data_IF_244024303290
#
_entry.id   IF_244024303290
#
_cell.length_a   1.000
_cell.length_b   1.000
_cell.length_c   1.000
_cell.angle_alpha   90.00
_cell.angle_beta   90.00
_cell.angle_gamma   90.00
#
_symmetry.space_group_name_H-M   'P 1'
#
loop_
_entity.id
_entity.type
_entity.pdbx_description
1 polymer ?
#
# COMPACT_ATOMS: atom_id res chain seq x y z
N UNK A 1 -23.03 22.15 -3.17
CA UNK A 1 -21.81 21.95 -3.56
C UNK A 1 -21.48 22.97 -4.44
N UNK A 2 -20.53 24.03 -4.38
CA UNK A 2 -20.53 25.01 -5.51
C UNK A 2 -19.52 24.67 -6.51
N UNK A 3 -19.78 25.25 -8.10
CA UNK A 3 -19.75 24.65 -8.96
C UNK A 3 -18.03 24.39 -9.24
N UNK A 4 -17.09 25.32 -8.36
CA UNK A 4 -15.49 26.08 -8.30
C UNK A 4 -14.72 24.60 -7.57
N UNK A 5 -15.84 23.94 -6.66
CA UNK A 5 -15.32 22.86 -5.48
C UNK A 5 -15.33 21.15 -6.31
N UNK A 6 -16.55 21.51 -7.13
CA UNK A 6 -16.70 20.22 -8.70
C UNK A 6 -15.67 20.28 -9.87
N UNK A 7 -15.60 21.89 -9.83
CA UNK A 7 -14.06 21.49 -11.29
C UNK A 7 -12.84 20.84 -10.40
N UNK A 8 -12.60 21.34 -9.09
CA UNK A 8 -11.41 21.20 -8.65
C UNK A 8 -11.49 19.27 -8.44
N UNK A 9 -12.83 18.90 -8.12
CA UNK A 9 -12.56 17.40 -7.47
C UNK A 9 -12.32 17.13 -9.41
N UNK A 10 -13.15 17.41 -10.17
CA UNK A 10 -12.91 16.91 -11.79
C UNK A 10 -11.31 16.60 -12.20
N UNK A 11 -10.77 18.51 -12.12
CA UNK A 11 -9.18 18.30 -12.33
C UNK A 11 -8.36 17.16 -11.66
N UNK A 12 -8.44 17.00 -10.13
CA UNK A 12 -7.98 15.85 -9.80
C UNK A 12 -8.35 14.78 -10.29
N UNK A 13 -9.31 14.22 -10.18
CA UNK A 13 -10.08 12.72 -10.86
C UNK A 13 -9.42 12.94 -12.08
N UNK A 14 -9.18 13.74 -13.07
CA UNK A 14 -8.82 13.50 -14.33
C UNK A 14 -7.16 13.61 -14.59
N UNK A 15 -6.94 14.03 -13.61
CA UNK A 15 -5.26 14.29 -13.68
C UNK A 15 -4.69 12.87 -12.34
N UNK A 16 -5.58 12.20 -11.92
CA UNK A 16 -4.69 10.91 -11.30
C UNK A 16 -5.40 9.38 -12.02
N UNK A 17 -6.37 9.82 -13.46
CA UNK A 17 -6.63 8.80 -14.22
C UNK A 17 -5.76 9.21 -15.70
N UNK A 18 -5.51 10.27 -16.16
CA UNK A 18 -4.24 10.28 -16.70
C UNK A 18 -2.84 9.93 -16.70
N UNK A 19 -2.29 10.01 -15.05
CA UNK A 19 -1.28 9.85 -14.87
C UNK A 19 -1.18 8.17 -15.37
N UNK A 20 -1.85 7.41 -14.47
CA UNK A 20 -2.94 5.61 -14.19
C UNK A 20 -2.44 5.19 -15.84
N UNK A 21 -3.02 5.79 -16.80
CA UNK A 21 -3.13 5.76 -18.28
C UNK A 21 -1.91 5.86 -18.70
N UNK A 22 -0.95 7.07 -18.63
CA UNK A 22 0.39 7.26 -18.53
C UNK A 22 1.66 5.99 -18.44
N UNK A 23 1.33 5.66 -17.54
CA UNK A 23 2.00 4.48 -16.72
C UNK A 23 1.94 3.06 -17.13
N UNK A 24 0.77 2.72 -17.85
CA UNK A 24 -0.02 1.66 -18.33
C UNK A 24 0.38 1.44 -19.91
N UNK A 25 0.44 2.49 -20.45
CA UNK A 25 0.79 2.73 -21.45
C UNK A 25 2.34 2.64 -21.81
N UNK A 26 2.76 2.98 -21.11
CA UNK A 26 4.42 3.17 -20.73
C UNK A 26 4.46 1.75 -20.73
N UNK A 27 3.85 0.67 -19.82
CA UNK A 27 3.77 -0.86 -19.56
C UNK A 27 3.70 -1.44 -20.42
N UNK A 28 2.58 -1.14 -20.81
CA UNK A 28 2.32 -2.01 -22.92
C UNK A 28 3.44 -1.71 -23.42
N UNK A 29 3.99 -0.76 -23.87
CA UNK A 29 5.13 -0.24 -24.79
C UNK A 29 6.27 -1.49 -24.22
N UNK A 30 6.39 -1.53 -23.15
CA UNK A 30 7.68 -2.40 -22.75
C UNK A 30 7.62 -3.59 -22.77
N UNK A 31 6.37 -4.19 -22.74
CA UNK A 31 5.82 -5.47 -22.64
C UNK A 31 5.81 -5.83 -24.40
N UNK A 32 5.32 -4.69 -25.08
CA UNK A 32 5.44 -5.06 -26.41
C UNK A 32 7.15 -5.67 -26.94
N UNK A 33 8.03 -4.31 -26.75
CA UNK A 33 9.29 -4.40 -26.82
C UNK A 33 9.75 -6.00 -26.52
N UNK A 34 9.37 -6.27 -25.27
CA UNK A 34 9.84 -7.62 -24.78
C UNK A 34 9.34 -9.10 -25.65
N UNK A 35 8.00 -8.81 -25.78
CA UNK A 35 7.74 -9.76 -26.58
C UNK A 35 7.83 -9.96 -28.55
N UNK A 36 8.27 -8.75 -28.43
CA UNK A 36 9.01 -8.74 -30.03
C UNK A 36 10.28 -9.89 -30.44
N UNK A 37 11.43 -10.27 -29.64
CA UNK A 37 12.14 -11.21 -29.84
C UNK A 37 11.36 -12.26 -30.39
N UNK A 38 10.53 -13.03 -29.39
CA UNK A 38 9.83 -14.54 -29.00
C UNK A 38 9.38 -14.64 -30.37
N UNK A 39 9.18 -14.31 -31.31
CA UNK A 39 8.36 -14.62 -32.61
C UNK A 39 6.97 -15.20 -32.28
N UNK A 40 6.10 -14.56 -31.04
CA UNK A 40 4.81 -15.76 -30.94
C UNK A 40 4.10 -15.93 -32.08
N UNK A 41 3.29 -16.72 -32.24
CA UNK A 41 2.20 -17.43 -33.17
C UNK A 41 1.20 -15.80 -33.28
N UNK A 42 0.52 -15.61 -34.04
CA UNK A 42 -0.80 -14.75 -34.35
C UNK A 42 -1.76 -14.97 -32.94
N UNK A 43 -2.19 -16.00 -32.45
CA UNK A 43 -3.31 -17.09 -31.78
C UNK A 43 -2.69 -16.16 -30.22
N UNK A 44 -1.36 -16.59 -29.98
CA UNK A 44 -1.13 -15.85 -28.63
C UNK A 44 -0.40 -14.74 -28.72
N UNK A 45 -0.10 -14.35 -29.51
CA UNK A 45 -0.32 -12.69 -29.91
C UNK A 45 -1.71 -11.79 -29.92
N UNK A 46 -2.99 -12.64 -30.35
CA UNK A 46 -4.23 -12.32 -29.42
C UNK A 46 -4.30 -12.59 -28.50
N UNK A 47 -4.27 -13.51 -27.44
CA UNK A 47 -4.59 -13.40 -26.02
C UNK A 47 -3.98 -12.64 -25.56
N UNK A 48 -2.68 -12.53 -25.47
CA UNK A 48 -1.78 -11.48 -24.93
C UNK A 48 -2.41 -9.70 -25.03
N UNK A 49 -3.12 -9.66 -26.39
CA UNK A 49 -3.53 -8.12 -26.49
C UNK A 49 -4.75 -7.88 -26.06
N UNK A 50 -5.82 -9.24 -25.47
CA UNK A 50 -7.03 -8.82 -24.96
C UNK A 50 -6.30 -9.03 -23.32
N UNK A 51 -5.68 -9.33 -22.86
CA UNK A 51 -5.21 -9.29 -21.43
C UNK A 51 -4.62 -8.21 -21.20
N UNK A 52 -3.84 -7.38 -22.12
CA UNK A 52 -4.01 -6.18 -22.27
C UNK A 52 -4.96 -4.95 -22.04
N UNK A 53 -5.53 -5.49 -22.73
CA UNK A 53 -7.07 -4.40 -22.81
C UNK A 53 -7.40 -4.98 -21.25
N UNK A 54 -7.89 -5.86 -21.10
CA UNK A 54 -8.47 -6.29 -19.65
C UNK A 54 -8.07 -5.49 -18.79
N UNK A 55 -6.78 -5.20 -18.70
CA UNK A 55 -5.81 -5.04 -17.62
C UNK A 55 -5.90 -3.34 -17.55
N UNK A 56 -6.11 -2.77 -18.73
CA UNK A 56 -6.39 -1.53 -19.10
C UNK A 56 -8.16 -1.39 -18.50
N UNK A 57 -8.75 -1.82 -19.02
CA UNK A 57 -10.17 -1.76 -17.93
C UNK A 57 -10.01 -1.43 -16.50
N UNK A 58 -9.24 -2.17 -15.84
CA UNK A 58 -9.19 -2.98 -14.58
C UNK A 58 -8.63 -1.71 -13.92
N UNK A 59 -7.58 -1.53 -14.36
CA UNK A 59 -6.74 0.02 -13.89
C UNK A 59 -7.77 1.33 -14.08
N UNK A 60 -8.10 1.48 -14.89
CA UNK A 60 -9.10 2.56 -14.94
C UNK A 60 -10.18 2.49 -13.80
N UNK A 61 -11.25 1.54 -14.06
CA UNK A 61 -11.94 1.09 -13.11
C UNK A 61 -11.45 1.20 -11.32
N UNK A 62 -10.53 0.68 -10.96
CA UNK A 62 -9.90 0.78 -9.69
C UNK A 62 -9.44 2.34 -9.65
N UNK A 63 -8.76 2.62 -10.41
CA UNK A 63 -8.94 4.65 -9.78
C UNK A 63 -9.82 5.22 -10.04
N UNK A 64 -11.19 4.83 -10.21
CA UNK A 64 -12.29 5.48 -10.40
C UNK A 64 -13.02 4.94 -8.92
N UNK A 65 -12.49 3.58 -8.29
CA UNK A 65 -13.05 3.49 -7.45
C UNK A 65 -12.54 4.04 -6.47
N UNK A 66 -10.86 4.19 -6.02
CA UNK A 66 -9.89 4.95 -5.00
C UNK A 66 -10.12 6.54 -5.40
N UNK A 67 -10.89 7.43 -5.99
CA UNK A 67 -11.19 8.52 -5.97
C UNK A 67 -12.77 8.52 -5.38
N UNK A 68 -13.34 7.33 -4.98
CA UNK A 68 -15.03 7.36 -4.49
C UNK A 68 -15.74 7.91 -5.40
N UNK A 69 -15.31 8.09 -6.70
CA UNK A 69 -16.17 8.63 -8.06
C UNK A 69 -17.41 7.54 -7.38
N UNK A 70 -18.88 7.56 -7.54
CA UNK A 70 -19.71 7.35 -8.05
C UNK A 70 -19.35 6.31 -9.37
N UNK A 71 -19.68 4.82 -9.23
CA UNK A 71 -19.03 4.41 -10.69
C UNK A 71 -20.63 4.13 -11.48
N UNK A 72 -20.39 4.62 -12.73
CA UNK A 72 -21.72 4.08 -13.42
C UNK A 72 -21.93 2.62 -13.53
N UNK A 73 -22.95 2.48 -13.84
CA UNK A 73 -23.35 1.00 -13.79
C UNK A 73 -22.81 -0.04 -14.37
N UNK A 74 -22.56 0.37 -15.85
CA UNK A 74 -21.53 -0.66 -16.70
C UNK A 74 -20.64 -0.51 -16.47
N UNK A 75 -19.45 -0.06 -15.50
CA UNK A 75 -18.66 -0.19 -15.06
C UNK A 75 -18.03 -1.01 -13.79
N UNK A 76 -19.12 -0.93 -12.84
CA UNK A 76 -19.41 -1.80 -12.14
C UNK A 76 -19.53 -3.20 -12.66
N UNK A 77 -20.42 -3.62 -13.51
CA UNK A 77 -20.87 -4.81 -14.08
C UNK A 77 -19.29 -5.45 -15.16
N UNK A 78 -19.21 -4.69 -15.32
CA UNK A 78 -17.65 -5.05 -16.50
C UNK A 78 -16.52 -5.29 -15.36
N UNK A 79 -16.48 -4.21 -14.04
CA UNK A 79 -15.59 -5.01 -12.94
C UNK A 79 -15.70 -6.44 -12.68
N UNK A 80 -16.91 -6.99 -12.38
CA UNK A 80 -17.74 -8.01 -11.89
C UNK A 80 -17.03 -8.90 -13.10
N UNK A 81 -17.50 -8.64 -13.81
CA UNK A 81 -17.24 -9.50 -15.51
C UNK A 81 -15.68 -10.10 -15.79
N UNK A 82 -14.86 -9.05 -15.41
CA UNK A 82 -13.25 -9.38 -15.62
C UNK A 82 -12.60 -9.73 -13.96
N UNK A 83 -13.30 -10.11 -12.61
CA UNK A 83 -13.08 -10.54 -11.70
C UNK A 83 -13.46 -11.97 -11.95
N UNK A 84 -14.84 -12.48 -12.55
CA UNK A 84 -15.57 -13.65 -12.66
C UNK A 84 -13.91 -14.05 -14.07
N UNK A 85 -14.15 -13.32 -14.92
CA UNK A 85 -13.10 -13.94 -15.84
C UNK A 85 -11.80 -14.68 -15.67
N UNK A 86 -11.32 -14.01 -14.73
CA UNK A 86 -9.93 -14.83 -13.68
C UNK A 86 -10.09 -15.40 -12.89
N UNK A 87 -10.95 -15.52 -12.47
CA UNK A 87 -11.51 -16.43 -11.20
C UNK A 87 -10.61 -15.79 -9.77
N UNK A 88 -10.98 -14.69 -9.77
CA UNK A 88 -10.12 -13.97 -8.65
C UNK A 88 -11.03 -13.09 -7.57
N UNK A 89 -10.96 -12.48 -6.36
CA UNK A 89 -11.60 -12.04 -5.86
C UNK A 89 -12.34 -10.52 -5.65
N UNK A 90 -10.79 -9.64 -5.98
CA UNK A 90 -11.18 -8.20 -5.93
C UNK A 90 -10.43 -7.64 -7.51
N UNK A 91 -10.26 -6.34 -8.15
CA UNK A 91 -9.88 -6.01 -9.25
C UNK A 91 -8.49 -5.80 -8.73
N UNK A 92 -8.21 -5.46 -7.98
CA UNK A 92 -6.43 -5.77 -7.41
C UNK A 92 -5.94 -6.96 -7.95
N UNK A 93 -6.55 -7.78 -6.90
CA UNK A 93 -5.97 -9.38 -7.58
C UNK A 93 -6.20 -9.53 -9.31
N UNK A 94 -7.32 -9.34 -9.59
CA UNK A 94 -7.11 -9.13 -11.12
C UNK A 94 -6.20 -8.68 -12.16
N UNK A 95 -5.81 -7.80 -11.67
CA UNK A 95 -4.49 -6.66 -12.31
C UNK A 95 -3.38 -7.37 -11.91
N UNK A 96 -3.21 -8.12 -10.68
CA UNK A 96 -1.99 -8.53 -10.21
C UNK A 96 -2.03 -9.77 -10.99
N UNK A 97 -3.07 -10.69 -11.43
CA UNK A 97 -2.88 -11.92 -11.81
C UNK A 97 -2.85 -11.85 -13.43
N UNK A 98 -3.66 -11.20 -13.61
CA UNK A 98 -2.86 -10.28 -15.58
C UNK A 98 -1.74 -10.13 -15.82
N UNK A 99 -1.37 -9.27 -14.91
CA UNK A 99 -0.05 -8.60 -15.40
C UNK A 99 1.37 -9.89 -14.92
N UNK A 100 1.18 -10.87 -13.77
CA UNK A 100 1.62 -11.59 -13.43
C UNK A 100 2.11 -13.02 -14.68
N UNK A 101 0.75 -13.20 -14.97
CA UNK A 101 1.07 -14.29 -15.96
C UNK A 101 1.93 -14.01 -17.40
N UNK A 102 1.11 -12.39 -17.77
CA UNK A 102 2.41 -12.33 -18.87
C UNK A 102 3.70 -12.06 -18.34
N UNK A 103 4.23 -11.60 -17.36
CA UNK A 103 5.47 -11.40 -16.77
C UNK A 103 6.03 -12.89 -16.18
N UNK A 104 5.40 -13.85 -16.54
CA UNK A 104 6.21 -14.98 -15.84
C UNK A 104 6.38 -15.85 -17.43
N UNK A 105 5.59 -15.67 -17.99
CA UNK A 105 5.72 -16.83 -19.30
C UNK A 105 6.56 -16.17 -20.49
N UNK A 106 6.84 -14.89 -20.18
CA UNK A 106 7.45 -14.20 -20.89
C UNK A 106 8.47 -13.07 -20.95
N UNK A 107 8.70 -12.65 -20.05
CA UNK A 107 9.70 -11.87 -18.50
C UNK A 107 11.00 -12.89 -18.30
N UNK A 108 12.03 -12.45 -19.33
CA UNK A 108 13.40 -13.19 -18.77
C UNK A 108 14.14 -12.32 -18.07
N UNK A 109 13.90 -10.97 -17.60
CA UNK A 109 14.52 -10.05 -17.10
C UNK A 109 16.16 -9.67 -17.69
N UNK A 110 16.26 -9.87 -19.20
CA UNK A 110 17.73 -9.68 -19.34
C UNK A 110 17.49 -7.94 -20.14
N UNK A 111 16.74 -7.28 -20.10
CA UNK A 111 17.07 -5.98 -20.23
C UNK A 111 16.68 -4.77 -19.18
N UNK A 112 16.73 -3.73 -19.26
CA UNK A 112 16.00 -2.71 -18.47
C UNK A 112 14.32 -2.28 -18.66
N UNK A 113 13.90 -2.28 -19.42
CA UNK A 113 13.01 -2.90 -20.13
C UNK A 113 11.98 -3.99 -19.35
N UNK A 114 12.40 -4.97 -19.22
CA UNK A 114 12.23 -6.48 -18.79
C UNK A 114 12.35 -6.14 -17.19
N UNK A 115 13.31 -5.68 -16.55
CA UNK A 115 13.62 -5.56 -14.88
C UNK A 115 12.38 -4.80 -14.45
N UNK A 116 12.21 -3.27 -15.17
CA UNK A 116 10.99 -2.39 -14.92
C UNK A 116 9.71 -3.23 -14.98
N UNK A 117 8.89 -4.22 -16.06
CA UNK A 117 8.18 -4.40 -16.22
C UNK A 117 7.87 -5.87 -15.05
N UNK A 118 9.02 -6.15 -14.75
CA UNK A 118 8.87 -7.78 -13.62
C UNK A 118 8.46 -6.29 -12.08
N UNK A 119 9.19 -5.13 -12.09
CA UNK A 119 9.38 -4.43 -10.64
C UNK A 119 7.14 -4.13 -10.47
N UNK A 120 7.59 -3.50 -11.48
CA UNK A 120 5.83 -3.24 -12.22
C UNK A 120 4.90 -4.49 -11.33
N UNK A 121 4.56 -5.41 -11.91
CA UNK A 121 4.04 -6.54 -11.68
C UNK A 121 4.42 -7.11 -10.25
N UNK A 122 5.52 -6.93 -9.75
CA UNK A 122 5.86 -7.34 -8.01
C UNK A 122 5.08 -6.20 -7.73
N UNK A 123 5.24 -4.63 -7.50
CA UNK A 123 4.46 -3.82 -7.15
C UNK A 123 2.68 -4.06 -7.17
N UNK A 124 1.90 -4.42 -8.22
CA UNK A 124 0.37 -4.89 -8.19
C UNK A 124 0.09 -6.08 -7.61
N UNK A 125 1.28 -7.27 -7.45
CA UNK A 125 1.60 -7.96 -6.20
C UNK A 125 1.02 -7.51 -4.85
N UNK A 126 1.79 -6.87 -4.57
CA UNK A 126 1.59 -6.22 -3.25
C UNK A 126 0.77 -5.38 -2.45
N UNK A 127 0.04 -4.56 -3.93
CA UNK A 127 -1.18 -4.06 -4.01
C UNK A 127 -2.19 -4.37 -3.75
N UNK A 128 -1.82 -5.45 -4.45
CA UNK A 128 -3.31 -6.64 -4.26
C UNK A 128 -3.24 -7.21 -3.06
N UNK A 129 -1.96 -7.87 -1.94
CA UNK A 129 -2.10 -8.26 -1.03
C UNK A 129 -2.62 -7.19 0.10
N UNK A 130 -2.18 -5.72 0.21
CA UNK A 130 -2.46 -4.71 0.64
C UNK A 130 -3.66 -4.67 0.89
N UNK A 131 -4.29 -4.70 0.04
CA UNK A 131 -6.00 -4.72 -0.73
C UNK A 131 -6.46 -5.38 0.58
N UNK A 132 -6.26 -6.54 0.09
CA UNK A 132 -7.28 -7.35 1.01
C UNK A 132 -6.98 -7.32 2.51
N UNK A 133 -5.45 -6.85 3.05
CA UNK A 133 -5.45 -6.66 4.46
C UNK A 133 -5.96 -5.01 4.76
N UNK A 134 -5.76 -4.52 4.11
CA UNK A 134 -6.83 -2.84 4.49
C UNK A 134 -8.18 -3.11 4.50
N UNK A 135 -8.94 -4.06 3.59
CA UNK A 135 -10.53 -4.32 3.36
C UNK A 135 -10.59 -4.81 4.59
N UNK A 136 -10.01 -5.96 5.22
CA UNK A 136 -10.37 -6.76 6.61
C UNK A 136 -9.98 -6.02 7.74
N UNK A 137 -8.84 -5.01 7.72
CA UNK A 137 -9.21 -3.90 8.75
C UNK A 137 -10.14 -3.14 8.74
N UNK A 138 -10.41 -2.55 8.06
CA UNK A 138 -11.93 -1.72 7.65
C UNK A 138 -13.35 -2.51 7.76
N UNK A 139 -13.44 -3.91 7.57
CA UNK A 139 -14.10 -4.84 8.64
C UNK A 139 -14.29 -5.01 10.01
N UNK A 140 -12.62 -5.02 10.75
CA UNK A 140 -12.77 -4.68 12.36
C UNK A 140 -13.18 -2.94 12.55
N UNK A 141 -12.60 -1.82 11.95
CA UNK A 141 -13.09 -0.94 12.02
C UNK A 141 -14.61 -1.18 12.13
N UNK A 142 -15.36 -1.53 11.12
CA UNK A 142 -16.93 -1.19 11.13
C UNK A 142 -17.55 -1.69 12.38
N UNK A 143 -16.85 -3.25 12.93
CA UNK A 143 -17.28 -4.22 14.31
C UNK A 143 -16.82 -3.15 15.34
N UNK A 144 -15.96 -2.57 15.36
CA UNK A 144 -15.26 -1.73 16.71
C UNK A 144 -16.09 -0.14 16.62
N UNK A 145 -16.85 0.10 15.42
CA UNK A 145 -17.55 1.72 15.72
C UNK A 145 -18.66 0.62 16.10
N UNK A 146 -19.39 -0.46 15.40
CA UNK A 146 -20.83 -0.78 16.18
C UNK A 146 -20.75 -0.52 17.57
N UNK A 147 -19.63 -0.99 18.16
CA UNK A 147 -19.63 -1.53 19.56
C UNK A 147 -19.03 -0.11 20.70
N UNK A 148 -18.61 0.81 19.56
CA UNK A 148 -18.35 2.33 20.15
C UNK A 148 -17.07 2.06 20.78
N UNK A 149 -15.90 1.25 20.31
CA UNK A 149 -14.31 0.84 20.33
C UNK A 149 -13.71 1.75 20.08
N UNK A 150 -13.42 3.00 20.42
CA UNK A 150 -13.26 4.24 19.46
C UNK A 150 -11.62 4.26 20.03
N UNK A 151 -10.97 3.84 20.72
CA UNK A 151 -9.24 3.71 21.02
C UNK A 151 -9.14 2.28 19.78
N UNK A 152 -10.09 1.44 19.90
CA UNK A 152 -9.79 0.40 18.74
C UNK A 152 -9.79 0.73 17.03
N UNK A 153 -10.81 1.05 16.92
CA UNK A 153 -11.15 2.13 15.51
C UNK A 153 -10.30 3.11 14.78
N UNK A 154 -9.64 3.46 16.05
CA UNK A 154 -8.29 4.85 16.26
C UNK A 154 -6.99 4.08 15.63
N UNK A 155 -6.38 3.18 16.19
CA UNK A 155 -6.17 2.06 15.90
C UNK A 155 -5.65 1.22 14.87
N UNK A 156 -6.85 1.31 14.57
CA UNK A 156 -7.03 0.49 12.72
C UNK A 156 -7.40 1.13 11.77
N UNK A 157 -7.62 2.66 11.84
CA UNK A 157 -7.33 3.77 11.03
C UNK A 157 -5.94 4.13 10.78
N UNK A 158 -5.25 4.32 11.81
CA UNK A 158 -3.70 4.66 11.61
C UNK A 158 -3.08 3.46 11.24
N UNK A 159 -3.34 2.48 11.59
CA UNK A 159 -2.68 1.33 10.20
C UNK A 159 -3.20 1.57 9.37
N UNK A 160 -4.37 1.03 8.63
CA UNK A 160 -4.78 1.68 7.05
C UNK A 160 -4.14 2.66 6.97
N UNK A 161 -3.71 3.95 7.47
CA UNK A 161 -3.40 4.84 6.51
C UNK A 161 -2.24 4.91 6.36
N UNK A 162 -0.81 4.17 7.59
CA UNK A 162 0.46 3.62 6.88
C UNK A 162 0.56 2.67 6.01
N UNK A 163 -0.35 1.49 5.59
CA UNK A 163 -0.74 0.61 4.73
C UNK A 163 -0.08 1.34 3.34
N UNK A 164 -1.62 3.01 3.34
CA UNK A 164 -1.43 3.02 2.22
C UNK A 164 -0.79 4.26 1.91
N UNK A 165 -0.11 4.69 2.42
CA UNK A 165 1.84 5.66 2.70
C UNK A 165 2.24 4.58 2.36
N UNK A 166 2.73 3.64 2.98
CA UNK A 166 3.80 2.62 2.21
C UNK A 166 3.10 2.53 0.68
N UNK A 167 2.25 1.98 0.23
CA UNK A 167 2.38 1.58 -1.10
C UNK A 167 2.48 2.67 -1.43
N UNK A 168 2.01 4.17 -1.52
CA UNK A 168 2.40 5.12 -2.10
C UNK A 168 4.04 5.34 -2.59
N UNK A 169 4.24 5.33 -1.71
CA UNK A 169 6.42 5.45 -1.09
C UNK A 169 6.77 4.47 -2.40
N UNK A 170 5.77 3.25 -2.32
CA UNK A 170 6.58 2.03 -3.19
C UNK A 170 6.38 2.47 -4.66
N UNK A 171 4.79 2.75 -5.08
CA UNK A 171 4.33 3.40 -6.10
C UNK A 171 5.36 4.69 -6.98
N UNK A 172 5.72 5.51 -5.92
CA UNK A 172 6.68 6.63 -6.33
C UNK A 172 8.28 6.00 -7.07
N UNK A 173 8.64 4.83 -6.27
CA UNK A 173 9.97 4.16 -5.84
C UNK A 173 9.89 3.78 -7.86
N UNK A 174 9.18 2.72 -7.87
CA UNK A 174 9.11 2.18 -8.89
C UNK A 174 8.89 2.94 -10.56
N UNK A 175 8.09 4.14 -10.03
CA UNK A 175 8.03 5.17 -10.95
C UNK A 175 8.99 5.62 -12.07
N UNK A 176 9.90 6.57 -10.50
CA UNK A 176 11.10 7.07 -10.37
C UNK A 176 12.28 6.02 -11.03
N UNK A 177 12.06 4.92 -10.90
CA UNK A 177 13.03 3.75 -11.64
C UNK A 177 12.86 3.59 -13.57
N UNK A 178 11.93 4.25 -13.99
CA UNK A 178 12.15 3.92 -15.28
C UNK A 178 13.45 3.88 -15.66
N UNK A 179 13.50 2.91 -17.17
CA UNK A 179 15.01 2.86 -17.59
C UNK A 179 15.40 4.43 -18.18
N UNK A 180 14.38 4.84 -19.21
CA UNK A 180 14.51 6.16 -19.73
C UNK A 180 15.43 7.55 -18.89
N UNK A 181 15.22 7.28 -17.32
CA UNK A 181 15.78 8.17 -16.62
C UNK A 181 17.31 7.76 -16.21
N UNK A 182 17.40 6.66 -16.34
CA UNK A 182 19.01 6.16 -16.52
C UNK A 182 19.98 5.99 -17.56
N UNK A 183 19.23 5.69 -18.89
CA UNK A 183 19.91 6.09 -20.40
C UNK A 183 20.57 7.25 -20.71
N UNK A 184 19.88 8.07 -20.41
CA UNK A 184 19.91 9.80 -20.29
C UNK A 184 21.33 10.37 -19.85
N UNK A 185 21.79 9.02 -18.68
CA UNK A 185 22.38 9.80 -17.87
C UNK A 185 23.90 9.15 -17.86
N UNK A 186 23.99 7.57 -18.54
CA UNK A 186 25.05 6.80 -18.91
C UNK A 186 24.98 5.65 -17.33
N UNK A 187 24.03 5.78 -16.60
CA UNK A 187 23.89 5.13 -15.02
C UNK A 187 23.12 3.99 -15.10
N UNK A 188 24.15 3.29 -16.12
CA UNK A 188 22.90 1.92 -16.59
C UNK A 188 23.37 0.63 -15.29
N UNK A 189 24.59 0.96 -14.22
CA UNK A 189 25.31 -0.02 -13.37
C UNK A 189 24.01 0.46 -11.94
N UNK A 190 23.99 1.95 -12.03
CA UNK A 190 23.26 2.61 -10.62
C UNK A 190 21.57 2.00 -11.18
N UNK A 191 20.93 2.05 -12.47
CA UNK A 191 19.70 1.02 -12.14
C UNK A 191 19.67 -0.04 -11.78
N UNK A 192 20.61 -0.98 -12.11
CA UNK A 192 21.17 -2.88 -11.88
C UNK A 192 20.40 -3.13 -10.15
N UNK A 193 21.47 -2.09 -9.59
CA UNK A 193 21.61 -1.77 -7.72
C UNK A 193 20.34 -1.55 -7.47
N UNK A 194 19.46 -0.33 -7.58
CA UNK A 194 18.40 0.03 -7.33
C UNK A 194 16.99 -0.91 -7.85
N UNK A 195 17.42 -1.48 -9.17
CA UNK A 195 16.79 -2.32 -9.38
C UNK A 195 16.21 -3.85 -8.21
N UNK A 196 17.43 -4.32 -8.00
CA UNK A 196 17.97 -5.01 -6.92
C UNK A 196 17.14 -4.95 -5.73
N UNK A 197 17.36 -3.76 -5.19
CA UNK A 197 17.01 -3.17 -3.83
C UNK A 197 15.88 -2.67 -4.05
N UNK A 198 14.92 -2.40 -4.68
CA UNK A 198 13.51 -2.21 -4.63
C UNK A 198 12.96 -3.68 -4.78
N UNK A 199 13.32 -4.43 -5.54
CA UNK A 199 12.76 -5.58 -6.13
C UNK A 199 12.58 -6.51 -4.73
N UNK A 200 13.87 -6.58 -4.10
CA UNK A 200 13.99 -7.65 -2.67
C UNK A 200 12.97 -6.88 -1.76
N UNK A 201 13.17 -5.42 -1.81
CA UNK A 201 12.19 -4.45 -0.82
C UNK A 201 10.78 -4.88 -0.98
N UNK A 202 10.47 -5.07 -1.74
CA UNK A 202 8.73 -4.87 -2.68
C UNK A 202 8.36 -6.73 -2.27
N UNK A 203 8.84 -7.53 -2.66
CA UNK A 203 9.47 -9.12 -2.00
C UNK A 203 9.24 -9.14 -0.48
N UNK A 204 10.45 -8.63 0.17
CA UNK A 204 10.23 -8.96 1.72
C UNK A 204 8.56 -8.32 2.02
N UNK A 205 8.93 -7.25 1.79
CA UNK A 205 6.89 -6.74 2.37
C UNK A 205 5.96 -7.51 1.60
N UNK A 206 5.96 -8.32 0.51
CA UNK A 206 5.03 -9.34 0.35
C UNK A 206 4.97 -10.34 0.63
N UNK A 207 6.63 -11.18 1.73
CA UNK A 207 6.14 -12.03 2.33
C UNK A 207 5.65 -12.27 3.89
N UNK A 208 5.74 -10.75 4.55
CA UNK A 208 4.91 -10.66 5.56
C UNK A 208 2.97 -11.05 5.62
N UNK A 209 2.97 -11.42 4.46
CA UNK A 209 1.16 -11.52 4.05
C UNK A 209 1.37 -12.80 4.13
N UNK A 210 1.31 -13.32 5.33
CA UNK A 210 0.45 -14.60 5.67
C UNK A 210 -1.08 -14.91 5.69
N UNK A 211 -1.15 -15.85 5.95
CA UNK A 211 -2.84 -16.55 5.78
C UNK A 211 -3.65 -15.69 6.77
N UNK A 212 -2.98 -15.32 8.00
CA UNK A 212 -3.74 -14.62 9.17
C UNK A 212 -3.60 -13.13 8.80
N UNK A 213 -2.78 -12.42 7.75
CA UNK A 213 -2.61 -11.24 7.44
C UNK A 213 -1.14 -10.66 8.10
N UNK A 214 -0.82 -9.19 7.27
CA UNK A 214 0.48 -8.75 7.96
C UNK A 214 0.94 -8.22 9.28
N UNK A 215 -0.58 -7.24 9.57
CA UNK A 215 -1.04 -6.97 10.60
C UNK A 215 -0.96 -7.64 12.02
N UNK A 216 -0.29 -7.31 13.31
CA UNK A 216 -0.45 -8.01 14.53
C UNK A 216 -2.18 -7.70 15.16
N UNK A 217 -2.92 -6.55 14.56
CA UNK A 217 -4.14 -6.43 14.99
C UNK A 217 -4.79 -7.18 14.40
N UNK A 218 -5.11 -7.97 12.82
CA UNK A 218 -5.73 -8.26 12.29
C UNK A 218 -6.00 -9.98 12.75
N UNK A 219 -4.38 -10.20 12.53
CA UNK A 219 -3.87 -11.70 13.03
C UNK A 219 -4.49 -11.55 14.45
N UNK A 220 -4.31 -11.22 15.67
CA UNK A 220 -4.92 -10.91 17.24
C UNK A 220 -6.34 -11.26 16.96
N UNK A 221 -6.90 -10.75 15.72
CA UNK A 221 -8.49 -10.53 15.58
C UNK A 221 -8.95 -11.73 15.09
N UNK A 222 -8.51 -12.31 14.14
CA UNK A 222 -8.73 -13.38 13.21
C UNK A 222 -8.63 -14.78 14.40
N UNK A 223 -7.59 -14.84 14.95
CA UNK A 223 -7.40 -16.04 15.55
C UNK A 223 -8.33 -16.08 17.11
N UNK A 224 -8.50 -14.60 17.96
CA UNK A 224 -9.87 -14.46 18.64
C UNK A 224 -11.11 -14.98 17.76
N UNK A 225 -11.41 -14.46 16.53
CA UNK A 225 -12.37 -15.54 16.19
C UNK A 225 -13.03 -16.71 16.01
N UNK A 226 -11.42 -17.37 15.35
CA UNK A 226 -11.17 -18.53 15.32
C UNK A 226 -11.48 -19.46 16.51
N UNK A 227 -11.01 -18.92 17.92
CA UNK A 227 -10.88 -19.55 19.40
C UNK A 227 -12.65 -19.40 20.07
N UNK A 228 -13.01 -18.26 19.28
CA UNK A 228 -14.67 -17.90 19.92
C UNK A 228 -15.76 -19.04 19.55
N UNK A 229 -15.08 -19.61 18.29
CA UNK A 229 -15.86 -20.31 17.20
C UNK A 229 -16.85 -19.54 16.76
N UNK A 230 -16.91 -18.64 16.17
CA UNK A 230 -17.76 -17.76 15.66
C UNK A 230 -19.29 -16.99 16.37
N UNK A 231 -18.86 -17.24 18.15
CA UNK A 231 -19.61 -16.62 18.83
C UNK A 231 -19.32 -15.13 19.16
N UNK A 232 -20.75 -14.31 18.69
CA UNK A 232 -21.09 -12.65 18.25
C UNK A 232 -20.23 -12.25 19.50
N UNK A 233 -21.03 -12.97 20.55
CA UNK A 233 -21.29 -11.87 22.22
C UNK A 233 -19.91 -12.38 22.47
N UNK A 234 -18.77 -13.26 22.20
CA UNK A 234 -17.39 -13.60 23.04
C UNK A 234 -17.00 -12.67 22.01
N UNK A 235 -16.79 -12.24 20.87
CA UNK A 235 -16.00 -11.79 19.87
C UNK A 235 -16.05 -9.82 20.29
N UNK A 236 -17.46 -10.03 20.75
CA UNK A 236 -17.56 -8.55 21.11
C UNK A 236 -16.80 -8.01 22.31
N UNK A 237 -17.18 -8.85 23.21
CA UNK A 237 -16.36 -8.56 24.77
C UNK A 237 -14.88 -8.87 24.31
N UNK A 238 -14.21 -9.81 23.46
CA UNK A 238 -12.82 -8.92 23.14
C UNK A 238 -12.95 -8.41 22.74
N UNK A 239 -13.06 -7.58 21.95
CA UNK A 239 -12.88 -6.22 20.83
C UNK A 239 -13.37 -5.30 22.36
N UNK A 240 -13.86 -5.30 22.88
CA UNK A 240 -14.20 -4.27 24.13
C UNK A 240 -13.45 -4.57 25.24
N UNK A 241 -12.59 -5.25 25.59
CA UNK A 241 -11.80 -5.94 26.56
C UNK A 241 -10.11 -5.09 25.43
N UNK A 242 -9.83 -5.16 24.51
CA UNK A 242 -9.06 -5.07 23.39
C UNK A 242 -9.02 -3.76 23.35
N UNK A 243 -10.12 -2.62 23.53
CA UNK A 243 -10.34 -1.34 23.80
C UNK A 243 -9.66 -0.56 24.74
N UNK A 244 -10.49 -1.38 25.97
CA UNK A 244 -9.29 -0.89 27.51
C UNK A 244 -8.47 -1.06 27.48
N UNK A 245 -7.99 -2.04 27.06
CA UNK A 245 -6.29 -2.06 27.26
C UNK A 245 -5.56 -0.87 26.21
N UNK A 246 -5.88 -1.02 25.24
CA UNK A 246 -5.20 -0.04 24.22
C UNK A 246 -5.62 2.05 24.95
N UNK A 247 -6.93 1.75 25.77
CA UNK A 247 -7.18 3.10 26.66
C UNK A 247 -5.68 3.47 27.36
N UNK A 248 -5.91 2.49 28.39
CA UNK A 248 -4.92 2.31 29.00
C UNK A 248 -3.57 2.55 28.87
N UNK A 249 -3.13 1.78 27.99
CA UNK A 249 -1.60 1.96 27.42
C UNK A 249 -1.33 3.95 26.50
N UNK A 250 -2.06 4.30 25.75
CA UNK A 250 -2.12 5.71 25.55
C UNK A 250 -2.40 6.72 27.06
N UNK A 251 -2.96 6.39 27.71
CA UNK A 251 -2.94 7.17 28.98
C UNK A 251 -1.41 7.10 29.44
N UNK A 252 -0.65 5.74 29.67
CA UNK A 252 0.03 5.36 30.32
C UNK A 252 1.42 6.54 29.95
N UNK A 253 1.44 6.63 28.57
CA UNK A 253 2.21 7.00 27.35
C UNK A 253 2.24 7.86 27.63
N UNK A 254 0.71 9.44 27.48
CA UNK A 254 1.17 10.86 27.81
C UNK A 254 1.26 11.16 29.28
N UNK A 255 1.22 10.48 29.97
CA UNK A 255 1.24 10.18 31.76
C UNK A 255 2.70 10.48 31.34
N UNK A 256 3.50 9.15 31.16
CA UNK A 256 5.13 9.12 31.22
C UNK A 256 5.69 10.73 30.30
N UNK A 257 5.29 11.34 28.90
CA UNK A 257 5.53 12.21 28.31
C UNK A 257 5.41 13.57 29.12
N UNK A 258 4.46 13.79 30.12
CA UNK A 258 4.32 14.62 30.69
C UNK A 258 5.12 14.92 32.00
N UNK A 259 5.54 13.67 32.76
CA UNK A 259 6.34 13.61 33.77
C UNK A 259 8.21 14.36 33.41
N UNK A 260 8.10 13.34 31.94
CA UNK A 260 9.53 13.71 31.00
C UNK A 260 9.72 15.01 30.68
N UNK A 261 8.02 15.88 30.48
CA UNK A 261 8.47 17.03 30.11
C UNK A 261 8.25 18.17 30.98
N UNK A 262 8.00 18.00 32.53
CA UNK A 262 7.71 18.33 33.58
C UNK A 262 9.55 18.50 34.41
N UNK A 263 10.20 17.43 34.09
CA UNK A 263 11.29 16.77 35.11
C UNK A 263 12.44 17.94 33.65
N UNK A 264 12.39 17.53 32.44
CA UNK A 264 13.07 18.51 31.73
C UNK A 264 12.58 20.04 31.74
N UNK A 265 11.80 20.81 32.12
CA UNK A 265 11.70 21.94 32.62
C UNK A 265 12.38 22.44 33.92
N UNK A 266 11.98 21.18 34.57
CA UNK A 266 12.74 21.45 36.48
C UNK A 266 14.21 21.42 36.31
N UNK A 267 14.55 20.69 35.34
CA UNK A 267 16.50 20.80 35.13
C UNK A 267 16.81 22.07 34.43
N UNK A 268 16.16 22.73 33.00
CA UNK A 268 16.30 23.62 32.77
C UNK A 268 15.94 25.23 33.49
N UNK A 269 15.04 24.90 34.52
CA UNK A 269 15.24 25.81 35.61
C UNK A 269 16.18 25.95 36.76
N UNK A 270 17.21 25.17 36.71
CA UNK A 270 18.28 24.32 37.62
C UNK A 270 19.32 25.43 36.99
N UNK A 271 19.48 26.57 37.15
CA UNK A 271 21.41 27.48 36.12
C UNK A 271 22.20 26.52 36.60
N UNK A 272 23.37 26.31 36.00
CA UNK A 272 24.47 25.51 36.70
C UNK A 272 24.74 26.62 38.04
N UNK A 273 24.86 26.21 39.16
CA UNK A 273 25.52 27.05 40.06
C UNK A 273 27.04 26.85 39.36
N UNK A 274 27.29 28.09 39.18
CA UNK A 274 28.95 28.35 39.08
C UNK A 274 29.43 27.90 40.15
N UNK A 275 30.50 27.14 40.38
CA UNK A 275 31.30 26.66 41.22
C UNK A 275 32.50 28.16 41.46
N UNK A 276 32.53 29.10 41.89
CA UNK A 276 33.39 29.97 41.69
C UNK A 276 34.25 29.99 43.34
N UNK A 277 35.31 29.82 43.70
CA UNK A 277 36.40 30.53 44.22
C UNK A 277 36.53 29.83 45.37
N UNK A 278 38.01 28.67 45.77
CA UNK A 278 38.86 28.36 46.29
C UNK A 278 39.77 28.55 46.21
N UNK A 279 40.45 30.00 45.58
CA UNK A 279 42.20 30.36 45.12
C UNK A 279 41.86 31.62 45.87
N UNK A 280 41.80 31.78 47.23
CA UNK A 280 42.71 32.96 48.10
C UNK A 280 42.89 32.32 49.43
N UNK A 281 43.93 31.27 49.53
CA UNK A 281 44.86 31.79 51.06
C UNK A 281 46.20 31.13 50.53
N UNK A 282 47.13 31.60 50.73
CA UNK A 282 48.64 30.98 50.72
C UNK A 282 49.16 32.02 49.56
N UNK A 283 49.91 33.52 49.79
CA UNK A 283 51.02 33.82 51.02
C UNK A 283 51.48 32.88 51.83
#
# INVERSE_FOLDING_TARGET
MGVLSDIKKFVHTFNALNSELEELDAFNKKVAKMLKPLQLNKQTQREIKIKLQDLRRLILIEALVREKEVLAESFVQERAALIEKYNVHSGPEAIAYIAGEINERYNHKYTDDAKWVDLKVKLWDYMAKNHKEISKLEELKDEAKRLQANYLMKKVEEICQALRVEEGYLREEVKSLKPENYKMLGREVEYDQKYQLLAQTIEKKIGLYKVQGRTYMLWAYRLHVQDCGGDQAKIDQGLLAADKYWRKQENNTLENLAQTAQNLRQEAGREPRKSVDKAERLM
#
